data_IF_092381084906
#
_entry.id   IF_092381084906
#
_cell.length_a   1.000
_cell.length_b   1.000
_cell.length_c   1.000
_cell.angle_alpha   90.00
_cell.angle_beta   90.00
_cell.angle_gamma   90.00
#
_symmetry.space_group_name_H-M   'P 1'
#
loop_
_entity.id
_entity.type
_entity.pdbx_description
1 polymer ?
#
# COMPACT_ATOMS: atom_id res chain seq x y z
N UNK A 1 -9.69 1.51 -13.74
CA UNK A 1 -8.13 1.87 -13.57
C UNK A 1 -8.20 3.20 -13.54
N UNK A 2 -7.52 3.24 -12.15
CA UNK A 2 -7.48 4.37 -11.33
C UNK A 2 -7.00 6.01 -11.68
N UNK A 3 -7.26 7.16 -12.23
CA UNK A 3 -6.51 8.06 -12.57
C UNK A 3 -4.94 8.66 -12.21
N UNK A 4 -4.81 8.06 -10.74
CA UNK A 4 -3.91 8.52 -10.33
C UNK A 4 -2.80 7.31 -10.23
N UNK A 5 -2.94 6.28 -10.96
CA UNK A 5 -1.18 5.06 -11.67
C UNK A 5 -1.37 5.93 -13.06
N UNK A 6 -1.69 6.10 -13.75
CA UNK A 6 -1.67 6.64 -14.80
C UNK A 6 -0.57 8.07 -14.92
N UNK A 7 -0.87 9.12 -13.55
CA UNK A 7 -0.03 10.10 -13.46
C UNK A 7 1.24 9.81 -12.84
N UNK A 8 0.97 8.46 -11.96
CA UNK A 8 2.83 8.05 -10.90
C UNK A 8 3.43 7.23 -12.16
N UNK A 9 2.77 6.68 -12.97
CA UNK A 9 3.77 6.08 -14.12
C UNK A 9 4.32 6.72 -14.83
N UNK A 10 3.66 7.66 -14.97
CA UNK A 10 4.67 8.67 -16.00
C UNK A 10 5.56 9.22 -15.16
N UNK A 11 5.86 9.30 -14.16
CA UNK A 11 7.65 9.87 -13.16
C UNK A 11 8.16 8.55 -12.84
N UNK A 12 7.04 6.86 -13.47
CA UNK A 12 8.71 6.28 -13.13
C UNK A 12 9.27 5.82 -14.40
N UNK A 13 10.60 5.60 -14.18
CA UNK A 13 11.25 4.61 -15.03
C UNK A 13 12.29 3.27 -14.37
N UNK A 14 12.05 2.29 -15.63
CA UNK A 14 12.74 1.08 -15.52
C UNK A 14 14.18 1.08 -15.07
N UNK A 15 14.72 2.49 -15.85
CA UNK A 15 16.55 2.77 -15.99
C UNK A 15 17.30 3.58 -15.37
N UNK A 16 17.70 3.98 -14.28
CA UNK A 16 18.47 4.95 -13.68
C UNK A 16 19.92 5.55 -14.51
N UNK A 17 19.05 6.92 -15.09
CA UNK A 17 20.45 7.58 -15.50
C UNK A 17 20.95 8.78 -14.79
N UNK A 18 20.34 9.09 -13.74
CA UNK A 18 21.10 10.08 -12.97
C UNK A 18 20.89 9.83 -11.66
N UNK A 19 22.04 10.22 -10.48
CA UNK A 19 21.98 10.14 -9.20
C UNK A 19 20.47 10.51 -8.44
N UNK A 20 19.57 11.27 -8.72
CA UNK A 20 18.66 12.01 -8.50
C UNK A 20 16.97 11.43 -8.37
N UNK A 21 17.02 9.94 -8.06
CA UNK A 21 16.37 9.70 -8.20
C UNK A 21 16.08 8.39 -6.99
N UNK A 22 14.94 7.96 -6.60
CA UNK A 22 14.43 6.46 -5.32
C UNK A 22 14.20 5.71 -5.75
N UNK A 23 15.02 4.75 -5.44
CA UNK A 23 14.29 3.32 -6.05
C UNK A 23 13.56 2.71 -5.03
N UNK A 24 12.54 1.78 -5.37
CA UNK A 24 11.70 1.11 -4.37
C UNK A 24 12.30 -0.56 -4.79
N UNK A 25 12.98 -0.56 -3.49
CA UNK A 25 13.75 -2.26 -3.73
C UNK A 25 12.37 -4.08 -3.96
N UNK A 26 11.37 -3.32 -3.67
CA UNK A 26 10.16 -4.63 -4.32
C UNK A 26 9.64 -4.73 -5.71
N UNK A 27 9.50 -3.22 -6.31
CA UNK A 27 8.76 -3.07 -7.95
C UNK A 27 10.53 -2.71 -8.52
N UNK A 28 11.19 -3.21 -8.27
CA UNK A 28 12.58 -2.35 -9.03
C UNK A 28 12.29 -1.23 -9.77
N UNK A 29 11.07 -0.15 -9.35
CA UNK A 29 10.92 1.11 -10.28
C UNK A 29 11.93 2.82 -9.63
N UNK A 30 12.26 3.45 -10.27
CA UNK A 30 12.72 4.40 -10.02
C UNK A 30 11.74 5.85 -10.30
N UNK A 31 11.73 6.68 -8.98
CA UNK A 31 11.14 7.49 -8.65
C UNK A 31 11.64 9.32 -8.61
N UNK A 32 11.16 9.89 -9.32
CA UNK A 32 11.78 11.24 -9.66
C UNK A 32 12.14 11.95 -8.25
N UNK A 33 10.86 11.73 -7.38
CA UNK A 33 9.97 12.32 -6.02
C UNK A 33 9.97 11.96 -4.60
N UNK A 34 10.23 12.72 -3.73
CA UNK A 34 9.93 11.53 -2.64
C UNK A 34 8.26 11.27 -2.52
N UNK A 35 7.42 12.46 -3.03
CA UNK A 35 5.94 12.24 -3.21
C UNK A 35 5.36 11.63 -4.59
N UNK A 36 6.17 10.99 -5.07
CA UNK A 36 5.83 9.79 -5.97
C UNK A 36 5.95 8.37 -5.27
N UNK A 37 7.13 8.34 -5.13
CA UNK A 37 7.52 7.45 -4.22
C UNK A 37 6.65 7.08 -3.14
N UNK A 38 6.63 7.83 -2.09
CA UNK A 38 5.57 7.85 -0.98
C UNK A 38 3.96 7.07 -1.45
N UNK A 39 3.62 7.91 -2.53
CA UNK A 39 2.16 7.69 -2.88
C UNK A 39 2.28 6.24 -3.84
N UNK A 40 3.36 5.89 -4.29
CA UNK A 40 3.30 4.66 -4.24
C UNK A 40 3.22 3.97 -4.12
N UNK A 41 4.70 3.40 -2.44
CA UNK A 41 4.63 2.71 -1.38
C UNK A 41 3.13 2.93 -0.49
N UNK A 42 2.40 4.18 -0.57
CA UNK A 42 0.80 3.73 0.26
C UNK A 42 -0.19 3.06 -0.67
N UNK A 43 0.66 3.25 -1.82
CA UNK A 43 -0.97 2.74 -2.80
C UNK A 43 -0.35 0.97 -2.87
N UNK A 44 0.65 0.52 -3.43
CA UNK A 44 1.30 -0.58 -3.99
C UNK A 44 2.11 -1.72 -2.87
N UNK A 45 2.78 -0.81 -2.29
CA UNK A 45 3.23 -1.65 -1.23
C UNK A 45 2.96 -1.51 0.37
N UNK A 46 1.75 -0.62 1.14
CA UNK A 46 1.49 -0.52 2.02
C UNK A 46 0.77 -2.01 2.14
N UNK A 47 1.44 -2.53 3.40
CA UNK A 47 1.01 -4.02 3.57
C UNK A 47 -0.31 -3.72 3.73
N UNK A 48 -1.26 -4.15 3.06
CA UNK A 48 -2.74 -4.73 3.23
C UNK A 48 -2.84 -5.60 4.39
N UNK A 49 -4.08 -5.05 5.57
CA UNK A 49 -4.09 -5.81 6.64
C UNK A 49 -5.35 -7.01 5.91
N UNK A 50 -4.79 -7.93 5.86
CA UNK A 50 -5.55 -9.23 5.39
C UNK A 50 -6.42 -9.67 6.47
N UNK A 51 -7.62 -9.89 6.39
CA UNK A 51 -8.96 -10.45 7.18
C UNK A 51 -8.67 -12.07 6.77
N UNK A 52 -7.96 -12.63 8.14
CA UNK A 52 -8.05 -14.27 8.58
C UNK A 52 -8.70 -14.92 8.28
N UNK A 53 -9.73 -14.57 8.30
CA UNK A 53 -11.33 -15.07 7.88
C UNK A 53 -11.85 -15.45 6.53
N UNK A 54 -11.90 -13.85 6.36
CA UNK A 54 -12.28 -14.04 5.05
C UNK A 54 -11.69 -13.50 3.56
N UNK A 55 -10.34 -13.19 4.51
CA UNK A 55 -9.33 -12.83 3.46
C UNK A 55 -9.29 -11.74 2.42
N UNK A 56 -10.02 -10.73 3.01
CA UNK A 56 -10.29 -9.39 2.51
C UNK A 56 -9.40 -8.56 3.25
N UNK A 57 -8.93 -7.74 1.95
CA UNK A 57 -7.77 -6.98 2.06
C UNK A 57 -7.94 -5.62 2.67
N UNK A 58 -7.59 -4.93 3.51
CA UNK A 58 -7.76 -3.16 3.75
C UNK A 58 -6.60 -2.12 3.88
N UNK A 59 -6.28 -1.19 3.28
CA UNK A 59 -5.30 -0.24 3.28
C UNK A 59 -5.06 0.09 4.51
N UNK A 60 -5.79 0.18 5.79
CA UNK A 60 -6.08 0.54 6.96
C UNK A 60 -6.12 -0.43 7.87
N UNK A 61 -5.26 0.06 9.58
CA UNK A 61 -5.97 -0.74 10.71
C UNK A 61 -7.23 -1.10 11.25
N UNK A 62 -7.77 0.47 11.26
CA UNK A 62 -8.92 0.90 11.43
C UNK A 62 -9.95 0.25 10.82
N UNK A 63 -9.91 0.26 9.18
CA UNK A 63 -10.51 -0.61 8.66
C UNK A 63 -10.55 -2.10 8.57
N UNK A 64 -9.57 -2.77 8.53
CA UNK A 64 -9.67 -3.84 9.48
C UNK A 64 -10.51 -4.16 10.32
N UNK A 65 -10.24 -3.27 11.65
CA UNK A 65 -10.98 -3.86 12.87
C UNK A 65 -12.50 -3.48 12.63
N UNK A 66 -12.84 -2.43 11.84
CA UNK A 66 -14.15 -2.51 11.88
C UNK A 66 -15.01 -3.26 11.43
N UNK A 67 -14.10 -4.15 10.08
CA UNK A 67 -14.49 -4.94 9.10
C UNK A 67 -14.89 -6.31 10.23
N UNK A 68 -13.86 -6.45 10.99
CA UNK A 68 -13.98 -7.71 12.28
C UNK A 68 -14.99 -7.53 13.07
N UNK A 69 -15.10 -6.26 14.01
CA UNK A 69 -16.43 -6.16 14.82
C UNK A 69 -17.64 -6.09 13.85
N UNK A 70 -17.67 -5.69 12.54
CA UNK A 70 -19.13 -5.90 11.79
C UNK A 70 -19.28 -6.85 11.10
N UNK A 71 -18.37 -7.74 10.96
CA UNK A 71 -18.46 -8.77 9.29
C UNK A 71 -17.88 -10.03 10.41
N UNK A 72 -16.83 -9.94 10.99
CA UNK A 72 -16.25 -11.27 11.47
C UNK A 72 -16.39 -11.20 12.98
N UNK A 73 -17.26 -11.73 13.89
CA UNK A 73 -17.97 -11.70 15.36
C UNK A 73 -16.63 -12.26 16.26
N UNK A 74 -15.54 -10.87 16.46
CA UNK A 74 -14.43 -11.14 17.05
C UNK A 74 -14.73 -10.63 18.18
N UNK A 75 -15.08 -11.55 18.78
CA UNK A 75 -15.03 -11.40 20.64
C UNK A 75 -13.33 -10.10 21.06
N UNK A 76 -13.88 -9.13 21.65
CA UNK A 76 -12.51 -8.72 21.90
C UNK A 76 -11.19 -9.70 23.21
N UNK A 77 -10.80 -10.21 22.22
CA UNK A 77 -10.03 -11.10 23.83
C UNK A 77 -9.18 -9.54 24.29
N UNK A 78 -10.17 -9.28 25.24
CA UNK A 78 -9.29 -8.96 26.56
C UNK A 78 -7.82 -9.74 27.39
N UNK A 79 -7.28 -9.96 26.61
CA UNK A 79 -6.42 -10.99 27.54
C UNK A 79 -6.04 -10.22 29.08
N UNK A 80 -6.74 -11.28 29.85
CA UNK A 80 -6.47 -11.18 31.69
C UNK A 80 -5.22 -11.85 31.61
#
# INVERSE_FOLDING_TARGET
MNKIWQKMAAQTSPTCNDESYIHCSECKLYFHNEDTDFMHNRVFHQKSRECEECYDMFHTLLGLDLHMVGNHKRIFATNL
#
